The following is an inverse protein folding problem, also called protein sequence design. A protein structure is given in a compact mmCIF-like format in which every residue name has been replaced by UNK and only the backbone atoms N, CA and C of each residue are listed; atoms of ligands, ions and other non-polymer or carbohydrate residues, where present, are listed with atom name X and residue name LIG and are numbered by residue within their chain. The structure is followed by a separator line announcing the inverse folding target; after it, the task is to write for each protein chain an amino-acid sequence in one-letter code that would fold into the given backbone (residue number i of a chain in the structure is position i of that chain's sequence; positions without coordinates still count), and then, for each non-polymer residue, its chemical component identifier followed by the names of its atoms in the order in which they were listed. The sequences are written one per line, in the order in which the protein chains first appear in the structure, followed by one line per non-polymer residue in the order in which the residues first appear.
data_IF_594607820684
#
_entry.id   IF_594607820684
#
_cell.length_a   1.000
_cell.length_b   1.000
_cell.length_c   1.000
_cell.angle_alpha   90.00
_cell.angle_beta   90.00
_cell.angle_gamma   90.00
#
_symmetry.space_group_name_H-M   'P 1'
#
loop_
_entity.id
_entity.type
_entity.pdbx_description
1 polymer ?
#
# COMPACT_ATOMS: atom_id res chain seq x y z
N UNK A 1 10.20 50.32 7.53
CA UNK A 1 10.72 48.85 7.50
C UNK A 1 9.97 47.46 7.40
N UNK A 2 9.30 47.19 6.01
CA UNK A 2 8.62 46.36 5.68
C UNK A 2 9.06 44.76 6.22
N UNK A 3 8.10 44.13 7.26
CA UNK A 3 8.20 43.10 7.55
C UNK A 3 8.07 41.89 6.38
N UNK A 4 9.04 41.56 6.15
CA UNK A 4 8.66 40.57 4.56
C UNK A 4 8.51 38.84 5.65
N UNK A 5 7.24 39.28 5.49
CA UNK A 5 6.48 37.72 6.00
C UNK A 5 7.17 36.92 4.75
N UNK A 6 8.30 35.85 4.87
CA UNK A 6 8.36 35.04 4.06
C UNK A 6 7.19 33.87 4.57
N UNK A 7 6.02 33.77 3.70
CA UNK A 7 5.28 32.55 3.30
C UNK A 7 5.87 31.09 3.12
N UNK A 8 5.57 30.15 4.65
CA UNK A 8 6.61 28.91 4.18
C UNK A 8 6.26 27.98 3.31
N UNK A 9 7.58 27.69 2.47
CA UNK A 9 6.96 27.24 0.92
C UNK A 9 6.22 25.64 1.56
N UNK A 10 5.19 25.30 0.35
CA UNK A 10 4.28 24.54 0.59
C UNK A 10 5.33 23.04 0.57
N UNK A 11 4.68 22.47 1.94
CA UNK A 11 4.92 21.31 2.23
C UNK A 11 4.62 20.09 1.22
N UNK A 12 5.82 19.40 0.98
CA UNK A 12 6.11 18.52 -0.01
C UNK A 12 4.82 17.50 0.25
N UNK A 13 3.75 16.58 -0.58
CA UNK A 13 2.51 16.34 -0.52
C UNK A 13 3.13 14.85 0.64
N UNK A 14 2.34 14.18 1.19
CA UNK A 14 2.79 12.91 2.10
C UNK A 14 2.63 11.96 1.20
N UNK A 15 3.64 11.05 1.28
CA UNK A 15 3.54 9.63 0.38
C UNK A 15 2.64 8.42 0.65
N UNK A 16 1.78 7.46 0.34
CA UNK A 16 1.21 6.76 0.46
C UNK A 16 1.65 5.66 -0.33
N UNK A 17 1.83 4.58 0.29
CA UNK A 17 2.19 2.96 -0.15
C UNK A 17 0.40 2.36 0.22
N UNK A 18 -0.04 2.07 -0.93
CA UNK A 18 -1.05 0.91 -1.14
C UNK A 18 -1.19 -0.37 -1.79
N UNK A 19 -0.96 -1.40 -1.15
CA UNK A 19 -0.60 -2.65 -1.54
C UNK A 19 -1.91 -3.38 -2.09
N UNK A 20 -1.87 -3.85 -3.34
CA UNK A 20 -2.83 -4.41 -3.90
C UNK A 20 -3.39 -3.07 -4.82
N UNK A 21 -3.18 -1.79 -4.95
CA UNK A 21 -3.58 -0.46 -5.68
C UNK A 21 -3.96 -1.11 -6.19
N UNK A 22 -3.40 -1.73 -7.35
CA UNK A 22 -4.62 -2.42 -8.56
C UNK A 22 -6.13 -2.51 -8.62
N UNK A 23 -6.28 -3.13 -7.49
CA UNK A 23 -7.70 -4.24 -7.52
C UNK A 23 -8.66 -3.32 -7.03
N UNK A 24 -10.28 -3.02 -7.10
CA UNK A 24 -11.01 -2.59 -6.99
C UNK A 24 -11.16 -1.47 -5.61
N UNK A 25 -10.89 -2.12 -4.10
CA UNK A 25 -10.75 -1.67 -3.24
C UNK A 25 -9.72 -1.09 -2.74
N UNK A 26 -8.36 -1.41 -3.31
CA UNK A 26 -7.43 -0.84 -3.56
C UNK A 26 -7.06 0.80 -4.31
N UNK A 27 -7.84 0.87 -5.83
CA UNK A 27 -8.26 1.52 -6.22
C UNK A 27 -8.87 2.90 -5.97
N UNK A 28 -10.29 2.38 -5.35
CA UNK A 28 -10.90 3.48 -4.57
C UNK A 28 -10.05 4.14 -3.72
N UNK A 29 -9.20 2.98 -2.28
CA UNK A 29 -8.15 3.82 -1.64
C UNK A 29 -7.06 4.73 -2.20
N UNK A 30 -6.99 4.45 -3.07
CA UNK A 30 -5.42 5.48 -3.73
C UNK A 30 -6.01 6.45 -4.44
N UNK A 31 -7.62 6.30 -4.90
CA UNK A 31 -7.94 7.97 -5.47
C UNK A 31 -8.60 8.69 -4.33
N UNK A 32 -8.93 8.25 -3.40
CA UNK A 32 -9.90 8.72 -2.08
C UNK A 32 -8.30 9.77 -1.66
N UNK A 33 -7.44 9.29 -1.00
CA UNK A 33 -5.62 9.69 -0.53
C UNK A 33 -5.19 10.37 -1.33
N UNK A 34 -5.51 10.54 -2.89
CA UNK A 34 -4.71 11.48 -3.66
C UNK A 34 -6.00 12.41 -3.96
N UNK A 35 -7.30 12.38 -3.56
CA UNK A 35 -8.06 13.41 -3.65
C UNK A 35 -7.99 15.01 -2.26
N UNK A 36 -7.08 14.27 -1.27
CA UNK A 36 -6.88 14.55 -0.18
C UNK A 36 -5.24 15.30 -0.53
N UNK A 37 -4.59 15.04 -1.51
CA UNK A 37 -3.84 15.43 -1.80
C UNK A 37 -2.33 14.95 -1.03
N UNK A 38 -2.58 13.42 -0.73
CA UNK A 38 -1.41 12.23 -0.85
C UNK A 38 -1.04 11.81 -2.19
N UNK A 39 0.50 11.86 -2.41
CA UNK A 39 0.89 11.88 -3.65
C UNK A 39 1.06 9.94 -3.13
N UNK A 40 0.25 9.32 -4.27
CA UNK A 40 0.05 7.41 -4.10
C UNK A 40 1.17 6.55 -4.70
N UNK A 41 1.62 5.90 -3.88
CA UNK A 41 2.34 4.89 -4.68
C UNK A 41 1.01 3.58 -4.76
N UNK A 42 0.60 3.37 -6.08
CA UNK A 42 -0.78 2.13 -6.05
C UNK A 42 0.59 1.07 -6.86
N UNK A 43 0.63 0.04 -5.72
CA UNK A 43 1.13 -1.14 -5.77
C UNK A 43 0.14 -2.27 -6.45
N UNK A 44 1.37 -3.02 -7.39
CA UNK A 44 0.37 -4.35 -8.02
C UNK A 44 1.39 -5.50 -7.89
N UNK A 45 1.21 -6.84 -7.85
CA UNK A 45 1.83 -8.18 -7.82
C UNK A 45 1.74 -8.38 -9.21
N UNK A 46 0.83 -8.70 -10.40
CA UNK A 46 1.03 -9.27 -11.56
C UNK A 46 0.14 -7.89 -12.28
N UNK A 47 -0.71 -6.95 -11.97
CA UNK A 47 -1.10 -6.18 -12.89
C UNK A 47 -0.97 -4.96 -13.03
N UNK A 48 0.65 -4.82 -13.43
CA UNK A 48 1.14 -3.04 -13.64
C UNK A 48 0.03 -2.15 -14.38
N UNK A 49 -0.55 -2.87 -16.01
CA UNK A 49 -1.02 -1.75 -16.43
C UNK A 49 -2.32 -1.44 -15.35
N UNK A 50 -3.32 -2.14 -14.79
CA UNK A 50 -3.88 -1.90 -14.19
C UNK A 50 -3.72 -1.02 -12.74
N UNK A 51 -2.67 -1.16 -12.76
CA UNK A 51 -1.90 0.04 -11.15
C UNK A 51 -1.37 1.13 -12.23
N UNK A 52 -1.27 1.25 -13.40
CA UNK A 52 -0.77 2.50 -14.06
C UNK A 52 -2.02 3.14 -14.87
N UNK A 53 -3.71 2.65 -15.03
CA UNK A 53 -4.39 2.68 -15.12
C UNK A 53 -5.12 3.79 -14.09
N UNK A 54 -4.84 2.88 -12.79
CA UNK A 54 -4.92 4.15 -11.68
C UNK A 54 -4.44 5.20 -11.12
N UNK A 55 -2.97 5.16 -11.62
CA UNK A 55 -2.01 6.57 -11.81
C UNK A 55 -2.44 7.05 -12.56
N UNK A 56 -2.94 7.07 -14.21
CA UNK A 56 -3.56 8.06 -15.16
C UNK A 56 -4.87 8.53 -14.80
N UNK A 57 -5.77 7.68 -13.95
CA UNK A 57 -7.03 8.86 -13.18
C UNK A 57 -6.57 9.58 -12.36
N UNK A 58 -5.65 9.24 -11.16
CA UNK A 58 -5.05 10.24 -10.49
C UNK A 58 -4.64 11.24 -10.94
N UNK A 59 -3.82 11.13 -11.65
CA UNK A 59 -3.24 12.20 -12.52
C UNK A 59 -4.06 12.82 -13.51
N UNK A 60 -5.05 12.71 -14.19
CA UNK A 60 -5.15 13.29 -14.32
C UNK A 60 -6.62 14.23 -14.01
N UNK A 61 -6.90 13.88 -12.31
CA UNK A 61 -7.60 14.37 -11.50
C UNK A 61 -6.85 15.75 -11.01
N UNK A 62 -5.17 15.66 -10.85
CA UNK A 62 -4.29 16.71 -10.55
C UNK A 62 -3.89 15.94 -9.49
N UNK A 63 -3.93 15.05 -9.12
CA UNK A 63 -3.06 14.43 -8.35
C UNK A 63 -1.35 14.33 -8.43
N UNK A 64 -0.90 13.00 -7.37
CA UNK A 64 0.67 12.79 -7.82
C UNK A 64 0.22 10.88 -7.66
N UNK A 65 1.34 10.38 -8.44
CA UNK A 65 1.02 8.96 -8.37
C UNK A 65 2.00 8.18 -9.63
N UNK A 66 2.27 7.23 -8.79
CA UNK A 66 3.51 6.26 -9.62
C UNK A 66 3.07 4.49 -8.87
N UNK A 67 2.85 4.08 -10.33
CA UNK A 67 2.73 2.55 -10.08
C UNK A 67 4.17 1.92 -9.63
N UNK A 68 4.38 0.11 -8.78
CA UNK A 68 5.40 0.10 -8.55
C UNK A 68 4.35 -1.67 -8.36
N UNK A 69 5.40 -2.59 -8.97
CA UNK A 69 5.24 -3.82 -8.96
C UNK A 69 6.26 -4.84 -7.89
N UNK A 70 5.57 -5.81 -7.19
CA UNK A 70 6.88 -7.01 -6.89
C UNK A 70 5.55 -7.54 -5.87
N UNK A 71 5.79 -8.93 -5.38
CA UNK A 71 5.26 -9.72 -4.88
C UNK A 71 5.37 -9.70 -3.09
N UNK A 72 4.48 -9.02 -2.58
CA UNK A 72 4.39 -8.96 -1.32
C UNK A 72 4.45 -10.42 -0.22
N UNK A 73 5.14 -11.20 -0.63
CA UNK A 73 5.11 -13.02 -0.45
C UNK A 73 6.99 -13.00 -0.84
N UNK A 74 7.57 -11.98 -1.81
CA UNK A 74 9.11 -12.48 -1.65
C UNK A 74 9.39 -11.21 -0.39
N UNK A 75 10.30 -11.69 0.23
CA UNK A 75 10.79 -10.63 1.55
C UNK A 75 11.93 -9.70 0.77
N UNK A 76 12.73 -10.20 -0.27
CA UNK A 76 13.79 -9.54 -0.98
C UNK A 76 13.03 -8.86 -1.90
N UNK A 77 12.11 -9.31 -2.93
CA UNK A 77 11.77 -8.23 -4.05
C UNK A 77 10.88 -6.96 -3.25
N UNK A 78 10.50 -7.64 -2.03
CA UNK A 78 9.71 -5.78 -1.42
C UNK A 78 10.44 -5.16 -1.20
N UNK A 79 11.82 -5.70 -0.28
CA UNK A 79 12.72 -4.87 0.56
C UNK A 79 13.58 -3.69 -0.69
N UNK A 80 14.01 -4.78 -1.16
CA UNK A 80 14.79 -3.99 -2.61
C UNK A 80 13.43 -2.86 -3.30
N UNK A 81 12.36 -3.23 -3.50
CA UNK A 81 11.84 -1.88 -3.86
C UNK A 81 11.46 -1.22 -2.79
N UNK A 82 10.94 -1.40 -1.76
CA UNK A 82 10.87 -0.14 -0.67
C UNK A 82 11.87 0.59 -0.84
N UNK A 83 13.31 0.06 -0.51
CA UNK A 83 14.45 1.13 -0.55
C UNK A 83 14.70 1.66 -1.82
N UNK A 84 14.31 1.54 -3.23
CA UNK A 84 14.47 2.57 -4.11
C UNK A 84 13.18 3.45 -4.59
N UNK A 85 12.01 3.34 -3.63
CA UNK A 85 10.86 4.18 -3.20
C UNK A 85 11.30 4.82 -2.06
N UNK A 86 11.97 4.78 -0.83
CA UNK A 86 12.54 5.29 -0.17
C UNK A 86 13.53 6.40 -0.47
N UNK A 87 14.20 6.28 -1.32
CA UNK A 87 15.47 6.87 -2.29
C UNK A 87 15.15 8.31 -2.38
N UNK A 88 13.48 8.09 -3.26
CA UNK A 88 13.02 8.95 -3.56
C UNK A 88 12.20 9.99 -2.44
N UNK A 89 12.14 9.50 -1.23
CA UNK A 89 11.39 10.12 -0.25
C UNK A 89 10.60 9.41 0.65
N UNK A 90 11.00 10.00 1.56
CA UNK A 90 9.69 8.58 3.23
C UNK A 90 7.87 8.50 2.81
N UNK A 91 7.73 7.29 3.22
CA UNK A 91 6.57 6.66 2.76
C UNK A 91 5.81 6.67 3.91
N UNK A 92 5.32 7.93 4.58
CA UNK A 92 5.03 7.50 5.99
C UNK A 92 3.54 6.96 6.33
N UNK A 93 2.68 7.04 5.04
CA UNK A 93 1.56 5.74 5.26
C UNK A 93 1.51 4.35 4.36
N UNK A 94 1.10 3.94 5.29
CA UNK A 94 0.76 2.52 4.54
C UNK A 94 -0.34 1.73 4.51
N UNK A 95 -0.67 1.40 3.61
CA UNK A 95 -2.20 0.81 3.68
C UNK A 95 -1.71 -0.75 2.95
N UNK A 96 -2.19 -1.48 3.93
CA UNK A 96 -2.06 -3.29 3.17
C UNK A 96 -3.02 -3.57 3.45
N UNK A 97 -3.30 -3.38 1.91
CA UNK A 97 -5.35 -3.91 1.37
C UNK A 97 -4.44 -5.49 0.57
N UNK A 98 -3.56 -5.90 0.35
CA UNK A 98 -2.91 -6.70 -0.59
C UNK A 98 -3.46 -8.07 -0.07
N UNK A 99 -4.40 -8.74 -0.53
CA UNK A 99 -4.71 -10.02 -0.04
C UNK A 99 -5.69 -10.89 -0.89
N UNK A 100 -5.62 -12.08 -0.98
CA UNK A 100 -6.26 -13.37 -1.55
C UNK A 100 -7.23 -13.99 -0.40
N UNK A 101 -8.58 -14.73 -1.48
CA UNK A 101 -9.09 -15.52 -0.91
C UNK A 101 -8.93 -16.77 -1.34
N UNK A 102 -8.85 -17.82 -0.59
CA UNK A 102 -9.01 -19.70 -1.11
C UNK A 102 -9.70 -20.08 -0.19
N UNK A 103 -11.13 -20.11 -0.11
CA UNK A 103 -11.81 -20.75 0.94
C UNK A 103 -12.21 -22.38 0.35
N UNK A 104 -12.33 -23.19 1.04
CA UNK A 104 -12.68 -24.51 1.58
C UNK A 104 -12.64 -24.78 2.83
N UNK A 105 -13.95 -26.05 3.17
CA UNK A 105 -13.76 -26.55 4.55
C UNK A 105 -12.38 -27.00 4.97
N UNK A 106 -12.13 -27.09 6.35
CA UNK A 106 -11.15 -26.59 6.93
C UNK A 106 -10.28 -28.70 6.88
N UNK A 107 -11.54 -29.23 6.98
CA UNK A 107 -11.04 -31.24 6.57
C UNK A 107 -10.56 -31.21 5.57
N UNK A 108 -10.90 -30.20 4.25
CA UNK A 108 -10.33 -30.59 3.15
C UNK A 108 -9.72 -29.39 2.32
N UNK A 109 -8.85 -28.83 3.17
CA UNK A 109 -8.03 -27.82 2.64
C UNK A 109 -6.83 -28.16 2.34
N UNK A 110 -5.82 -28.07 1.65
CA UNK A 110 -4.70 -28.57 1.55
C UNK A 110 -3.44 -27.62 1.96
N UNK A 111 -2.51 -27.79 2.02
CA UNK A 111 -1.66 -26.70 3.13
C UNK A 111 -0.97 -25.75 2.12
N UNK A 112 -0.68 -26.06 1.11
CA UNK A 112 -0.68 -25.22 -0.10
C UNK A 112 -1.49 -23.83 -0.60
N UNK A 113 -2.76 -24.15 -0.30
CA UNK A 113 -3.57 -23.55 -0.40
C UNK A 113 -3.70 -22.07 0.96
N UNK A 114 -3.65 -23.26 2.17
CA UNK A 114 -3.90 -22.47 3.50
C UNK A 114 -2.18 -21.18 3.45
N UNK A 115 -1.10 -21.86 3.18
CA UNK A 115 -0.21 -21.12 2.86
C UNK A 115 0.05 -19.92 1.94
N UNK A 116 -0.53 -20.21 0.82
CA UNK A 116 -0.95 -18.64 -0.08
C UNK A 116 -1.45 -17.66 0.45
N UNK A 117 -2.61 -18.18 1.27
CA UNK A 117 -3.64 -17.56 1.99
C UNK A 117 -3.08 -16.35 2.97
N UNK A 118 -2.14 -16.85 3.94
CA UNK A 118 -1.00 -16.41 5.38
C UNK A 118 0.53 -15.88 4.39
N UNK A 119 0.43 -16.43 3.76
CA UNK A 119 2.31 -15.81 2.94
C UNK A 119 1.85 -13.83 2.32
N UNK A 120 0.54 -14.25 1.61
CA UNK A 120 0.14 -12.81 0.92
C UNK A 120 -0.12 -11.79 2.57
N UNK A 121 -0.93 -12.06 3.52
CA UNK A 121 -1.76 -11.50 3.95
C UNK A 121 -1.30 -10.87 5.42
N UNK A 122 -0.10 -11.85 5.87
CA UNK A 122 0.32 -11.85 7.18
C UNK A 122 2.27 -11.88 6.72
N UNK A 123 2.67 -12.49 5.92
CA UNK A 123 4.12 -12.10 5.71
C UNK A 123 4.50 -11.29 4.85
N UNK A 124 2.99 -10.91 4.15
CA UNK A 124 3.34 -9.62 3.13
C UNK A 124 3.26 -8.23 3.78
N UNK A 125 2.16 -8.66 4.59
CA UNK A 125 1.88 -7.33 5.53
C UNK A 125 3.47 -6.89 6.47
N UNK A 126 4.01 -8.41 6.65
CA UNK A 126 5.27 -8.13 7.61
C UNK A 126 6.56 -7.54 6.68
N UNK A 127 6.61 -8.25 5.53
CA UNK A 127 7.85 -7.66 4.35
C UNK A 127 7.43 -6.30 4.11
N UNK A 128 6.23 -5.58 3.99
CA UNK A 128 5.79 -3.94 3.51
C UNK A 128 5.97 -3.18 4.70
N UNK A 129 5.25 -4.03 5.43
CA UNK A 129 5.57 -3.03 7.29
C UNK A 129 6.55 -2.67 7.62
N UNK A 130 7.20 -3.62 8.25
CA UNK A 130 8.81 -3.84 8.93
C UNK A 130 9.76 -2.60 8.40
N UNK A 131 10.03 -2.30 6.99
CA UNK A 131 11.10 -2.26 6.66
C UNK A 131 10.78 -0.34 6.45
N UNK A 132 9.35 0.24 6.80
CA UNK A 132 9.03 1.14 7.06
C UNK A 132 8.97 1.72 8.49
N UNK A 133 8.84 0.99 9.34
CA UNK A 133 8.78 1.47 10.67
C UNK A 133 9.94 2.58 11.01
N UNK A 134 10.85 2.24 10.74
CA UNK A 134 12.25 2.98 10.93
C UNK A 134 12.10 4.58 10.39
N UNK A 135 12.18 4.71 9.35
CA UNK A 135 11.33 5.98 8.75
C UNK A 135 10.58 6.59 9.37
N UNK A 136 9.18 6.00 9.31
CA UNK A 136 8.13 6.88 10.45
C UNK A 136 8.62 7.24 11.61
N UNK A 137 9.57 6.21 12.09
CA UNK A 137 10.00 6.89 14.25
C UNK A 137 10.87 8.13 13.57
N UNK A 138 11.57 8.00 12.63
CA UNK A 138 12.69 9.01 12.52
C UNK A 138 11.39 10.20 12.15
N UNK A 139 10.90 9.92 10.94
CA UNK A 139 10.02 11.22 10.30
C UNK A 139 8.97 11.56 11.99
N UNK A 140 9.20 11.15 13.32
CA UNK A 140 8.07 11.13 14.19
C UNK A 140 6.35 11.76 13.83
N UNK A 141 6.25 10.40 13.01
CA UNK A 141 4.91 10.58 11.79
C UNK A 141 4.82 9.86 11.08
N UNK A 142 3.60 8.62 11.45
CA UNK A 142 3.13 7.77 10.30
C UNK A 142 1.72 6.80 10.26
N UNK A 143 1.40 6.45 9.70
CA UNK A 143 0.47 5.68 9.60
C UNK A 143 0.33 4.42 9.11
N UNK A 144 -0.63 3.24 9.69
CA UNK A 144 -0.79 1.87 9.69
C UNK A 144 -1.47 1.52 9.51
N UNK A 145 -2.03 1.23 7.52
CA UNK A 145 -4.21 0.76 8.16
C UNK A 145 -3.96 -0.56 7.31
N UNK A 146 -4.53 -1.53 7.78
CA UNK A 146 -4.46 -2.86 7.34
C UNK A 146 -5.79 -3.15 7.31
N UNK A 147 -6.36 -3.31 5.55
CA UNK A 147 -7.45 -3.81 5.72
C UNK A 147 -8.04 -5.33 6.05
N UNK A 148 -8.78 -5.81 6.82
CA UNK A 148 -9.36 -6.87 7.08
C UNK A 148 -10.77 -7.26 6.52
N UNK A 149 -11.56 -8.33 6.79
CA UNK A 149 -12.38 -8.52 6.24
C UNK A 149 -13.29 -9.02 7.56
N UNK A 150 -15.43 -8.71 7.34
CA UNK A 150 -15.80 -9.17 7.98
C UNK A 150 -16.03 -10.34 8.56
N UNK A 151 -15.53 -11.21 7.69
CA UNK A 151 -15.45 -12.94 7.40
C UNK A 151 -14.42 -12.92 8.77
N UNK A 152 -13.82 -12.13 9.36
CA UNK A 152 -12.71 -12.58 10.87
C UNK A 152 -13.63 -12.47 12.35
N UNK A 153 -15.17 -11.60 11.98
CA UNK A 153 -16.14 -11.79 12.62
C UNK A 153 -17.20 -12.29 12.73
N UNK A 154 -17.82 -12.37 11.59
CA UNK A 154 -18.79 -13.43 11.19
C UNK A 154 -18.40 -14.82 10.71
N UNK A 155 -18.12 -15.75 11.32
CA UNK A 155 -17.97 -17.25 10.70
C UNK A 155 -18.38 -17.38 9.20
N UNK A 156 -17.34 -17.50 8.31
CA UNK A 156 -18.09 -17.75 7.03
C UNK A 156 -17.59 -19.16 6.54
N UNK A 157 -18.65 -19.77 5.25
CA UNK A 157 -18.78 -20.74 4.94
C UNK A 157 -17.29 -21.44 4.07
N UNK A 158 -16.44 -21.95 4.79
CA UNK A 158 -15.42 -22.58 3.62
C UNK A 158 -14.39 -21.71 4.35
#
# INVERSE_FOLDING_TARGET
MGDNASTPAPKAPRRALVTGGSGDIGAAVCLALAADGVAVIVHANAGLARAQAVVAQIEAAGGGAQAVQFDVTDGAATRAALEALLATGPIPIVINNAGIHDDAPMAGMGEAQWRRVIDVSLHGFFHVTQPLLLPMARGRWGRIVSISSVAAQLGNRG
#
